data_IF_187793299702
#
_entry.id   IF_187793299702
#
_cell.length_a   1.000
_cell.length_b   1.000
_cell.length_c   1.000
_cell.angle_alpha   90.00
_cell.angle_beta   90.00
_cell.angle_gamma   90.00
#
_symmetry.space_group_name_H-M   'P 1'
#
loop_
_entity.id
_entity.type
_entity.pdbx_description
1 polymer ?
#
# COMPACT_ATOMS: atom_id res chain seq x y z
N UNK A 1 -13.28 25.59 16.02
CA UNK A 1 -14.06 24.57 15.93
C UNK A 1 -13.66 23.49 17.51
N UNK A 2 -13.94 22.22 17.90
CA UNK A 2 -13.56 21.73 18.83
C UNK A 2 -12.93 20.15 18.45
N UNK A 3 -12.14 20.05 19.07
CA UNK A 3 -11.19 18.77 18.84
C UNK A 3 -12.13 17.72 19.78
N UNK A 4 -13.33 16.73 18.56
CA UNK A 4 -13.72 15.63 18.89
C UNK A 4 -13.33 14.59 18.09
N UNK A 5 -14.07 13.49 18.11
CA UNK A 5 -13.86 12.17 17.04
C UNK A 5 -14.64 12.38 15.79
N UNK A 6 -13.85 12.28 14.85
CA UNK A 6 -14.38 12.62 13.81
C UNK A 6 -15.47 11.48 12.97
N UNK A 7 -17.03 11.83 13.21
CA UNK A 7 -18.25 10.47 12.96
C UNK A 7 -18.94 10.42 11.77
N UNK A 8 -18.99 11.62 11.09
CA UNK A 8 -19.77 11.90 10.03
C UNK A 8 -19.05 12.68 9.00
N UNK A 9 -19.05 12.27 7.37
CA UNK A 9 -18.33 12.55 6.34
C UNK A 9 -18.80 14.25 6.35
N UNK A 10 -19.45 15.11 7.01
CA UNK A 10 -19.57 16.43 7.34
C UNK A 10 -18.27 16.87 8.32
N UNK A 11 -18.19 15.96 9.33
CA UNK A 11 -17.24 16.23 10.52
C UNK A 11 -15.78 16.19 9.55
N UNK A 12 -15.87 14.97 8.45
CA UNK A 12 -14.18 14.74 8.56
C UNK A 12 -13.97 16.06 7.27
N UNK A 13 -15.30 16.44 6.10
CA UNK A 13 -14.82 17.67 5.71
C UNK A 13 -14.46 18.85 6.08
N UNK A 14 -15.11 19.31 7.62
CA UNK A 14 -15.18 20.15 8.48
C UNK A 14 -13.46 20.21 9.12
N UNK A 15 -13.11 18.84 9.45
CA UNK A 15 -11.58 18.85 9.75
C UNK A 15 -11.04 18.93 8.71
N UNK A 16 -10.85 18.77 7.47
CA UNK A 16 -10.23 19.18 6.49
C UNK A 16 -9.76 20.85 6.09
N UNK A 17 -10.66 21.33 5.98
CA UNK A 17 -11.41 22.26 5.80
C UNK A 17 -10.15 23.06 7.19
N UNK A 18 -10.18 22.70 8.66
CA UNK A 18 -9.58 23.73 9.84
C UNK A 18 -7.92 22.70 9.71
N UNK A 19 -7.73 21.93 9.16
CA UNK A 19 -5.97 21.48 8.55
C UNK A 19 -5.64 22.51 7.55
N UNK A 20 -6.14 22.63 6.78
CA UNK A 20 -5.88 23.44 5.63
C UNK A 20 -5.40 24.64 6.10
N UNK A 21 -6.32 25.77 7.12
CA UNK A 21 -5.94 26.92 8.01
C UNK A 21 -4.93 27.05 8.25
N UNK A 22 -4.83 25.50 9.43
CA UNK A 22 -3.49 25.57 10.51
C UNK A 22 -2.18 25.31 9.91
N UNK A 23 -2.14 24.55 8.24
CA UNK A 23 -0.80 24.82 7.81
C UNK A 23 0.18 25.14 8.28
N UNK A 24 0.19 26.82 7.97
CA UNK A 24 1.32 27.27 8.02
C UNK A 24 1.63 27.80 9.65
N UNK A 25 1.08 26.85 10.78
CA UNK A 25 1.04 27.50 12.17
C UNK A 25 2.56 27.14 12.52
N UNK A 26 3.15 28.42 13.11
CA UNK A 26 4.30 27.99 14.25
C UNK A 26 5.24 26.75 14.27
N UNK A 27 5.60 26.03 14.42
CA UNK A 27 5.76 24.82 15.24
C UNK A 27 6.07 25.20 16.85
N UNK A 28 5.75 24.13 17.45
CA UNK A 28 5.29 24.53 18.85
C UNK A 28 4.40 25.52 19.41
N UNK A 29 3.36 25.82 18.54
CA UNK A 29 2.19 26.36 18.82
C UNK A 29 0.99 26.13 19.65
N UNK A 30 0.04 26.62 20.32
CA UNK A 30 -1.07 26.04 19.87
C UNK A 30 -1.71 25.16 18.78
N UNK A 31 -1.61 26.00 18.04
CA UNK A 31 -2.07 25.73 16.51
C UNK A 31 -1.49 24.48 15.86
N UNK A 32 -0.41 24.47 16.23
CA UNK A 32 0.71 23.49 15.60
C UNK A 32 -0.18 22.27 16.68
N UNK A 33 -0.18 22.20 17.89
CA UNK A 33 -0.86 21.31 18.33
C UNK A 33 -2.36 20.77 18.05
N UNK A 34 -2.75 21.60 17.83
CA UNK A 34 -4.25 21.03 17.40
C UNK A 34 -4.21 20.58 15.87
N UNK A 35 -3.17 20.85 15.08
CA UNK A 35 -3.20 20.19 13.75
C UNK A 35 -2.73 19.09 14.23
N UNK A 36 -1.67 18.89 14.81
CA UNK A 36 -0.99 17.79 15.08
C UNK A 36 -2.37 16.48 15.59
N UNK A 37 -3.34 17.11 16.10
CA UNK A 37 -4.62 16.40 16.77
C UNK A 37 -5.46 16.13 16.12
N UNK A 38 -5.83 17.27 14.66
CA UNK A 38 -6.65 16.68 13.89
C UNK A 38 -6.30 15.94 13.13
N UNK A 39 -4.65 15.86 12.54
CA UNK A 39 -4.28 14.54 11.80
C UNK A 39 -4.88 13.68 12.09
N UNK A 40 -4.59 13.27 13.46
CA UNK A 40 -4.40 12.21 14.33
C UNK A 40 -5.93 11.65 13.75
N UNK A 41 -6.68 12.50 13.99
CA UNK A 41 -8.45 11.94 14.09
C UNK A 41 -8.58 11.99 12.34
N UNK A 42 -8.10 12.77 11.57
CA UNK A 42 -8.65 12.63 10.17
C UNK A 42 -7.95 11.24 9.62
N UNK A 43 -6.81 10.34 10.31
CA UNK A 43 -6.41 9.46 9.91
C UNK A 43 -7.02 8.75 10.60
N UNK A 44 -7.44 8.22 11.90
CA UNK A 44 -8.29 7.26 12.35
C UNK A 44 -9.80 7.16 11.50
N UNK A 45 -10.36 8.27 11.31
CA UNK A 45 -11.94 7.97 10.53
C UNK A 45 -11.46 7.46 8.99
N UNK A 46 -10.04 7.67 8.53
CA UNK A 46 -9.93 7.61 6.97
C UNK A 46 -9.69 6.03 7.06
N UNK A 47 -8.97 5.69 8.17
CA UNK A 47 -8.55 4.03 8.39
C UNK A 47 -9.52 3.28 8.95
N UNK A 48 -10.92 3.44 9.02
CA UNK A 48 -12.48 3.33 9.43
C UNK A 48 -12.95 3.19 8.59
N UNK A 49 -13.14 4.51 7.50
CA UNK A 49 -14.50 4.24 6.49
C UNK A 49 -13.61 4.40 4.84
N UNK A 50 -12.26 4.54 4.68
CA UNK A 50 -11.82 4.16 3.45
C UNK A 50 -10.81 3.49 3.84
N UNK A 51 -10.95 2.50 4.44
CA UNK A 51 -9.64 1.42 4.13
C UNK A 51 -9.35 1.23 3.06
N UNK A 52 -7.31 1.39 3.13
CA UNK A 52 -7.01 0.77 1.71
C UNK A 52 -6.99 -0.78 2.20
N UNK A 53 -7.50 -1.01 0.72
CA UNK A 53 -7.45 -2.66 0.36
C UNK A 53 -6.21 -3.20 0.50
N UNK A 54 -5.78 -4.77 1.07
CA UNK A 54 -4.50 -4.93 1.00
C UNK A 54 -4.17 -5.74 -0.42
N UNK A 55 -3.02 -4.42 -0.95
CA UNK A 55 -2.67 -5.18 -2.62
C UNK A 55 -2.59 -6.62 -2.64
N UNK A 56 -2.63 -6.93 -4.05
CA UNK A 56 -2.58 -8.13 -3.89
C UNK A 56 -0.82 -8.69 -3.98
N UNK A 57 -0.47 -9.93 -4.05
CA UNK A 57 1.21 -10.11 -4.25
C UNK A 57 2.04 -9.39 -5.25
N UNK A 58 1.62 -9.86 -6.93
CA UNK A 58 1.87 -8.52 -7.56
C UNK A 58 2.12 -6.89 -7.68
N UNK A 59 0.79 -6.41 -6.99
CA UNK A 59 0.51 -5.54 -7.23
C UNK A 59 1.84 -4.63 -6.02
N UNK A 60 1.84 -5.08 -4.84
CA UNK A 60 2.61 -5.23 -3.61
C UNK A 60 4.11 -5.23 -4.27
N UNK A 61 4.69 -6.20 -5.10
CA UNK A 61 5.87 -6.36 -5.72
C UNK A 61 6.34 -4.96 -6.64
N UNK A 62 5.37 -4.49 -7.53
CA UNK A 62 5.31 -3.27 -8.38
C UNK A 62 5.24 -2.21 -7.69
N UNK A 63 4.56 -2.16 -6.33
CA UNK A 63 4.99 -1.15 -6.11
C UNK A 63 6.07 -0.92 -5.24
N UNK A 64 6.57 -1.76 -4.88
CA UNK A 64 8.42 -2.17 -4.20
C UNK A 64 8.99 -1.68 -5.16
N UNK A 65 9.02 -2.16 -6.38
CA UNK A 65 9.73 -1.74 -7.59
C UNK A 65 9.85 -0.33 -7.43
N UNK A 66 9.03 0.29 -7.62
CA UNK A 66 8.76 1.66 -8.11
C UNK A 66 9.34 2.54 -6.31
N UNK A 67 8.87 2.37 -5.76
CA UNK A 67 9.45 2.59 -4.94
C UNK A 67 10.81 2.42 -4.10
N UNK A 68 11.23 2.03 -4.24
CA UNK A 68 12.64 1.53 -4.32
C UNK A 68 14.00 1.55 -5.60
N UNK A 69 13.24 2.00 -6.62
CA UNK A 69 13.94 2.01 -7.70
C UNK A 69 14.66 0.94 -8.65
N UNK A 70 13.54 -0.67 -8.25
CA UNK A 70 14.12 -1.70 -8.74
C UNK A 70 13.45 -1.92 -10.33
N UNK A 71 14.57 -2.95 -10.68
CA UNK A 71 13.66 -3.28 -12.12
C UNK A 71 13.65 -4.73 -12.16
N UNK A 72 13.03 -5.11 -13.44
CA UNK A 72 12.99 -6.40 -13.45
C UNK A 72 14.25 -7.36 -12.84
N UNK A 73 15.78 -6.91 -13.57
CA UNK A 73 17.24 -7.31 -13.34
C UNK A 73 17.03 -7.61 -11.64
N UNK A 74 16.54 -6.56 -10.97
CA UNK A 74 16.73 -6.71 -9.33
C UNK A 74 16.10 -7.90 -8.84
N UNK A 75 15.14 -8.26 -9.70
CA UNK A 75 14.64 -9.58 -8.97
C UNK A 75 14.84 -10.57 -9.28
N UNK A 76 15.77 -10.71 -10.35
CA UNK A 76 16.34 -12.14 -11.06
C UNK A 76 16.79 -13.24 -10.08
N UNK A 77 17.84 -12.50 -9.19
CA UNK A 77 18.22 -13.64 -7.75
C UNK A 77 17.06 -13.92 -7.08
N UNK A 78 16.07 -13.60 -6.60
CA UNK A 78 14.70 -14.09 -6.03
C UNK A 78 14.12 -14.66 -6.56
N UNK A 79 13.76 -14.74 -7.57
CA UNK A 79 12.44 -15.19 -8.82
C UNK A 79 13.40 -16.18 -10.16
N UNK A 80 14.23 -15.56 -10.64
CA UNK A 80 14.84 -16.79 -11.98
C UNK A 80 15.03 -15.91 -12.84
N UNK A 81 15.33 -16.82 -13.82
CA UNK A 81 15.68 -15.85 -15.16
C UNK A 81 14.80 -14.76 -15.74
N UNK A 82 14.65 -14.02 -16.71
CA UNK A 82 14.29 -12.76 -17.16
C UNK A 82 12.92 -13.17 -17.59
N UNK A 83 13.05 -14.65 -18.03
CA UNK A 83 11.49 -14.97 -18.84
C UNK A 83 10.25 -15.12 -17.67
N UNK A 84 10.98 -15.88 -16.64
CA UNK A 84 10.44 -16.13 -15.32
C UNK A 84 9.60 -14.93 -14.55
N UNK A 85 10.68 -14.12 -14.49
CA UNK A 85 10.32 -12.27 -13.93
C UNK A 85 9.11 -11.90 -14.45
N UNK A 86 9.15 -12.07 -16.31
CA UNK A 86 8.28 -11.45 -16.68
C UNK A 86 6.94 -12.27 -16.69
N UNK A 87 6.91 -13.29 -16.28
CA UNK A 87 5.86 -14.48 -16.41
C UNK A 87 4.97 -14.11 -14.90
N UNK A 88 5.79 -13.66 -13.94
CA UNK A 88 5.17 -13.58 -12.58
C UNK A 88 4.47 -12.31 -12.31
N UNK A 89 5.51 -11.29 -13.22
CA UNK A 89 4.57 -10.12 -12.75
C UNK A 89 3.64 -9.71 -14.01
N UNK A 90 3.54 -10.22 -15.14
CA UNK A 90 2.43 -10.58 -15.91
C UNK A 90 1.17 -11.18 -15.53
N UNK A 91 1.35 -11.64 -14.11
CA UNK A 91 0.40 -12.54 -13.62
C UNK A 91 0.48 -13.98 -15.12
N UNK A 92 0.97 -14.47 -15.94
CA UNK A 92 1.00 -15.91 -15.98
C UNK A 92 1.43 -17.22 -15.47
N UNK A 93 2.44 -16.75 -14.47
CA UNK A 93 2.74 -17.67 -13.68
C UNK A 93 2.59 -17.79 -12.05
N UNK A 94 2.27 -18.66 -10.82
CA UNK A 94 2.45 -17.86 -9.66
C UNK A 94 3.83 -17.88 -9.25
N UNK A 95 3.52 -17.07 -8.18
CA UNK A 95 4.75 -17.19 -7.55
C UNK A 95 5.21 -18.52 -6.54
N UNK A 96 5.86 -19.51 -6.34
CA UNK A 96 6.45 -20.47 -5.77
C UNK A 96 6.66 -19.78 -4.59
N UNK A 97 6.80 -20.93 -3.18
CA UNK A 97 7.19 -20.71 -2.01
C UNK A 97 8.50 -19.98 -1.89
N UNK A 98 9.13 -20.88 -3.09
CA UNK A 98 10.65 -20.90 -2.88
C UNK A 98 10.94 -19.11 -2.90
N UNK A 99 10.00 -18.52 -4.06
CA UNK A 99 10.35 -17.49 -4.85
C UNK A 99 10.11 -16.30 -3.87
N UNK A 100 8.85 -16.38 -2.49
CA UNK A 100 8.24 -15.83 -1.69
C UNK A 100 9.29 -16.38 -0.53
N UNK A 101 9.95 -17.11 -0.62
CA UNK A 101 11.11 -17.13 1.18
C UNK A 101 11.77 -15.96 0.43
N UNK A 102 12.53 -16.21 -0.77
CA UNK A 102 13.72 -15.28 -1.29
C UNK A 102 13.58 -14.01 -1.37
N UNK A 103 12.01 -13.38 -1.78
CA UNK A 103 11.96 -12.41 -1.87
C UNK A 103 11.88 -11.12 -0.62
N UNK A 104 11.39 -12.33 0.69
CA UNK A 104 11.29 -11.99 2.25
C UNK A 104 12.70 -11.70 2.13
N UNK A 105 13.12 -12.62 2.64
CA UNK A 105 14.93 -12.75 2.87
C UNK A 105 15.30 -11.61 1.89
N UNK A 106 15.85 -11.80 0.86
CA UNK A 106 16.69 -10.61 0.09
C UNK A 106 16.25 -9.54 0.18
N UNK A 107 14.78 -8.96 0.15
CA UNK A 107 14.48 -7.71 -0.05
C UNK A 107 13.70 -7.05 1.24
N UNK A 108 13.52 -7.98 1.94
CA UNK A 108 12.97 -7.78 3.41
C UNK A 108 11.51 -7.23 3.36
N UNK A 109 11.15 -8.02 2.51
CA UNK A 109 9.80 -7.96 2.28
C UNK A 109 8.51 -9.47 3.80
N UNK A 110 7.39 -8.83 3.74
CA UNK A 110 6.45 -9.40 4.28
C UNK A 110 5.84 -10.41 3.45
N UNK A 111 6.49 -11.62 4.15
CA UNK A 111 5.64 -13.12 3.62
C UNK A 111 4.39 -13.41 3.60
N UNK A 112 3.59 -12.64 4.66
CA UNK A 112 2.33 -12.95 5.10
C UNK A 112 1.60 -11.86 3.72
N UNK A 113 2.17 -10.72 3.30
CA UNK A 113 1.65 -10.07 1.56
C UNK A 113 1.72 -10.91 0.50
N UNK A 114 2.92 -11.51 0.56
CA UNK A 114 3.51 -12.15 -0.57
C UNK A 114 2.61 -13.77 -0.73
N UNK A 115 1.80 -14.24 0.08
CA UNK A 115 1.30 -15.62 0.67
C UNK A 115 -0.25 -15.53 0.12
N UNK A 116 -0.81 -14.44 -0.02
CA UNK A 116 -2.35 -14.03 -0.62
C UNK A 116 -2.36 -14.99 -2.05
N UNK A 117 -3.69 -15.62 -2.08
CA UNK A 117 -3.97 -15.93 -3.29
C UNK A 117 -4.35 -14.77 -3.93
N UNK A 118 -4.60 -14.92 -5.20
CA UNK A 118 -4.78 -14.09 -6.59
C UNK A 118 -4.21 -14.55 -7.78
N UNK A 119 -5.46 -13.79 -8.63
CA UNK A 119 -6.07 -14.42 -9.90
C UNK A 119 -4.82 -14.39 -10.91
N UNK A 120 -4.69 -15.64 -11.75
CA UNK A 120 -3.73 -15.55 -12.52
C UNK A 120 -4.22 -15.52 -13.86
N UNK A 121 -3.88 -14.36 -15.21
CA UNK A 121 -4.35 -13.82 -16.38
C UNK A 121 -4.84 -15.45 -17.12
N UNK A 122 -4.15 -16.06 -17.06
CA UNK A 122 -4.58 -17.58 -17.83
C UNK A 122 -5.82 -18.07 -17.19
N UNK A 123 -6.26 -17.91 -16.18
CA UNK A 123 -7.19 -18.68 -15.43
C UNK A 123 -8.58 -17.67 -16.18
N UNK A 124 -8.21 -16.74 -16.11
CA UNK A 124 -9.35 -15.75 -16.48
C UNK A 124 -9.65 -15.86 -18.10
N UNK A 125 -8.21 -16.17 -18.86
CA UNK A 125 -8.62 -16.55 -20.47
C UNK A 125 -9.27 -18.18 -20.26
N UNK A 126 -9.03 -18.95 -19.49
CA UNK A 126 -9.57 -19.83 -18.95
C UNK A 126 -10.88 -20.02 -18.90
N UNK A 127 -11.67 -18.97 -18.06
CA UNK A 127 -12.47 -19.18 -17.69
C UNK A 127 -13.85 -18.28 -18.82
N UNK A 128 -13.34 -17.47 -19.83
CA UNK A 128 -13.64 -16.55 -20.71
C UNK A 128 -14.10 -17.78 -21.62
N UNK A 129 -13.60 -18.56 -21.91
CA UNK A 129 -13.30 -19.36 -22.76
C UNK A 129 -14.42 -20.89 -22.80
#
# INVERSE_FOLDING_TARGET
MELKPIRTKKDYQAALAEVERLWEAPAKSPKADRLDVLTMLIAAYEGQYYPIPDPDPIEFLTHVMESRGLTRKDLQPSIGPRGRVADILNRTRPLTLEMIRRLAHDLKLPAEVLIKPYKLRRNEEQAAA
#
